data_IF_394141560477
#
_entry.id   IF_394141560477
#
_cell.length_a   1.000
_cell.length_b   1.000
_cell.length_c   1.000
_cell.angle_alpha   90.00
_cell.angle_beta   90.00
_cell.angle_gamma   90.00
#
_symmetry.space_group_name_H-M   'P 1'
#
loop_
_entity.id
_entity.type
_entity.pdbx_description
1 polymer ?
#
# COMPACT_ATOMS: atom_id res chain seq x y z
N UNK A 1 26.33 -7.06 -36.43
CA UNK A 1 24.71 -6.72 -35.88
C UNK A 1 24.00 -7.70 -36.20
N UNK A 2 23.41 -7.74 -35.16
CA UNK A 2 22.30 -9.02 -34.61
C UNK A 2 21.61 -8.05 -33.40
N UNK A 3 20.50 -8.88 -33.07
CA UNK A 3 19.39 -7.83 -32.93
C UNK A 3 19.04 -7.35 -31.74
N UNK A 4 18.06 -6.46 -31.70
CA UNK A 4 16.88 -5.81 -30.25
C UNK A 4 16.24 -6.93 -30.19
N UNK A 5 17.05 -7.21 -28.32
CA UNK A 5 15.94 -7.86 -27.65
C UNK A 5 15.04 -6.77 -26.73
N UNK A 6 14.22 -7.46 -26.98
CA UNK A 6 12.66 -6.82 -26.23
C UNK A 6 12.37 -6.75 -25.09
N UNK A 7 11.99 -5.63 -23.98
CA UNK A 7 11.56 -5.91 -22.84
C UNK A 7 11.35 -7.00 -22.30
N UNK A 8 12.63 -8.00 -21.07
CA UNK A 8 12.17 -8.49 -20.50
C UNK A 8 13.78 -8.71 -19.05
N UNK A 9 13.30 -8.39 -18.28
CA UNK A 9 14.94 -9.05 -17.13
C UNK A 9 15.78 -7.79 -17.03
N UNK A 10 15.35 -6.71 -15.73
CA UNK A 10 16.11 -6.91 -14.55
C UNK A 10 17.00 -7.84 -14.13
N UNK A 11 17.91 -8.68 -14.69
CA UNK A 11 18.69 -9.56 -14.95
C UNK A 11 20.07 -9.43 -15.30
N UNK A 12 21.04 -9.67 -14.23
CA UNK A 12 22.02 -9.12 -14.57
C UNK A 12 22.80 -10.24 -15.04
N UNK A 13 23.15 -10.60 -16.12
CA UNK A 13 24.55 -11.25 -16.43
C UNK A 13 26.38 -11.04 -15.70
N UNK A 14 25.72 -11.08 -14.62
CA UNK A 14 27.02 -10.55 -13.30
C UNK A 14 26.98 -10.63 -12.00
N UNK A 15 26.53 -11.47 -11.60
CA UNK A 15 26.71 -11.41 -9.80
C UNK A 15 26.45 -10.59 -8.89
N UNK A 16 26.26 -9.47 -9.56
CA UNK A 16 26.36 -7.74 -9.04
C UNK A 16 25.41 -6.42 -9.47
N UNK A 17 23.88 -7.40 -9.39
CA UNK A 17 22.67 -6.44 -9.46
C UNK A 17 22.48 -6.75 -8.02
N UNK A 18 20.75 -5.48 -8.39
CA UNK A 18 20.36 -4.64 -7.22
C UNK A 18 18.73 -5.20 -7.75
N UNK A 19 18.29 -6.11 -7.35
CA UNK A 19 16.74 -6.22 -7.59
C UNK A 19 15.67 -5.30 -6.93
N UNK A 20 15.66 -4.07 -7.83
CA UNK A 20 14.81 -2.82 -6.78
C UNK A 20 13.44 -3.63 -6.69
N UNK A 21 12.79 -4.84 -5.75
CA UNK A 21 11.33 -4.98 -5.98
C UNK A 21 10.71 -4.12 -4.89
N UNK A 22 9.57 -3.62 -5.42
CA UNK A 22 8.76 -2.94 -4.27
C UNK A 22 7.80 -3.91 -3.60
N UNK A 23 7.74 -4.02 -2.66
CA UNK A 23 7.19 -5.26 -1.49
C UNK A 23 6.77 -6.63 -2.58
N UNK A 24 8.09 -7.01 -2.86
CA UNK A 24 7.67 -7.86 -4.07
C UNK A 24 7.29 -8.22 -5.36
N UNK A 25 6.74 -7.06 -5.88
CA UNK A 25 5.79 -6.86 -6.99
C UNK A 25 6.63 -6.12 -7.72
N UNK A 26 6.36 -6.57 -9.28
CA UNK A 26 7.01 -5.86 -10.50
C UNK A 26 6.48 -4.79 -10.56
N UNK A 27 4.92 -4.44 -10.29
CA UNK A 27 3.91 -4.00 -10.89
C UNK A 27 4.32 -2.76 -10.12
N UNK A 28 4.74 -1.89 -9.03
CA UNK A 28 4.61 -0.74 -8.32
C UNK A 28 3.76 0.06 -7.83
N UNK A 29 2.45 -0.43 -7.67
CA UNK A 29 1.45 0.28 -7.23
C UNK A 29 1.26 0.07 -5.50
N UNK A 30 1.07 0.63 -4.50
CA UNK A 30 0.85 0.37 -3.40
C UNK A 30 -0.22 1.83 -2.77
N UNK A 31 -1.30 1.03 -1.94
CA UNK A 31 -2.22 2.19 -1.08
C UNK A 31 -2.12 2.47 0.25
N UNK A 32 -1.04 2.12 0.61
CA UNK A 32 -0.40 2.26 2.03
C UNK A 32 0.27 3.48 2.38
N UNK A 33 1.08 4.04 1.12
CA UNK A 33 2.02 5.15 1.35
C UNK A 33 3.46 4.76 2.02
N UNK A 34 3.53 3.95 1.70
CA UNK A 34 5.32 3.35 1.74
C UNK A 34 5.59 2.62 0.52
N UNK A 35 6.92 2.92 -0.33
CA UNK A 35 7.21 2.47 -1.03
C UNK A 35 9.02 2.06 -0.49
N UNK A 36 8.90 0.50 -0.64
CA UNK A 36 10.25 -0.09 -0.05
C UNK A 36 11.30 -0.57 -0.92
N UNK A 37 12.85 -0.14 -0.95
CA UNK A 37 13.49 -0.87 -1.94
C UNK A 37 14.67 -2.21 -1.25
N UNK A 38 14.21 -2.88 -2.23
CA UNK A 38 15.05 -4.23 -1.47
C UNK A 38 16.11 -4.51 -2.48
N UNK A 39 17.25 -4.53 -1.24
CA UNK A 39 18.65 -5.21 -1.74
C UNK A 39 18.94 -6.60 -2.06
N UNK A 40 19.72 -7.45 -2.72
CA UNK A 40 19.55 -8.68 -3.10
C UNK A 40 21.02 -9.65 -1.85
N UNK A 41 20.96 -8.13 -1.02
CA UNK A 41 22.27 -8.33 0.12
C UNK A 41 22.51 -7.07 1.03
N UNK A 42 22.80 -7.68 2.30
CA UNK A 42 23.87 -6.81 3.26
C UNK A 42 24.89 -6.15 2.49
N UNK A 43 25.60 -6.57 1.70
CA UNK A 43 26.73 -5.93 1.20
C UNK A 43 26.68 -5.31 -0.09
N UNK A 44 25.40 -5.41 -0.86
CA UNK A 44 24.67 -4.80 -1.71
C UNK A 44 24.44 -3.45 -1.14
N UNK A 45 23.71 -2.93 -0.16
CA UNK A 45 23.01 -2.55 0.45
C UNK A 45 24.18 -1.11 0.67
N UNK A 46 25.31 -1.61 1.04
CA UNK A 46 26.28 -0.61 1.90
C UNK A 46 26.52 0.86 1.37
N UNK A 47 26.81 1.83 1.87
CA UNK A 47 27.02 2.92 1.56
C UNK A 47 26.46 3.73 0.44
N UNK A 48 25.04 3.07 -0.05
CA UNK A 48 24.51 3.81 -0.92
C UNK A 48 23.37 4.86 -0.45
N UNK A 49 23.42 6.09 -1.23
CA UNK A 49 22.37 7.42 -1.33
C UNK A 49 21.58 6.94 -2.01
N UNK A 50 20.30 7.27 -1.95
CA UNK A 50 18.89 7.39 -2.31
C UNK A 50 18.15 8.72 -2.79
N UNK A 51 17.84 9.02 -3.47
CA UNK A 51 17.16 10.29 -4.07
C UNK A 51 15.46 9.88 -4.41
N UNK A 52 14.55 10.38 -3.31
CA UNK A 52 13.23 9.65 -4.10
C UNK A 52 12.67 10.92 -4.79
N UNK A 53 11.81 10.46 -6.10
CA UNK A 53 11.31 11.68 -6.65
C UNK A 53 9.67 11.71 -6.33
N UNK A 54 8.90 12.96 -6.80
CA UNK A 54 7.66 12.96 -6.99
C UNK A 54 7.24 13.74 -7.74
N UNK A 55 6.32 12.83 -8.73
CA UNK A 55 5.48 14.21 -9.85
C UNK A 55 4.68 15.08 -8.85
N UNK A 56 4.71 16.18 -9.65
CA UNK A 56 3.83 17.36 -8.79
C UNK A 56 2.94 17.98 -10.10
N UNK A 57 2.63 17.04 -11.12
CA UNK A 57 1.82 17.28 -12.11
C UNK A 57 2.40 17.96 -13.26
N UNK A 58 3.81 18.38 -13.38
CA UNK A 58 4.38 18.76 -14.42
C UNK A 58 6.13 18.34 -14.78
N UNK A 59 6.44 18.35 -13.34
CA UNK A 59 8.14 17.52 -13.72
C UNK A 59 7.94 16.37 -12.11
N UNK A 60 8.97 16.17 -12.37
CA UNK A 60 9.18 15.29 -11.00
C UNK A 60 10.12 16.56 -10.26
N UNK A 61 10.08 16.59 -8.70
CA UNK A 61 10.59 17.13 -7.67
C UNK A 61 11.26 16.04 -6.63
N UNK A 62 12.94 16.46 -6.32
CA UNK A 62 13.39 15.61 -5.19
C UNK A 62 12.30 16.07 -3.92
N UNK A 63 12.20 14.45 -3.38
CA UNK A 63 12.19 14.60 -1.86
C UNK A 63 13.12 14.61 -0.78
N UNK A 64 12.59 15.71 0.08
CA UNK A 64 13.58 15.97 1.23
C UNK A 64 13.03 16.34 2.18
N UNK A 65 13.45 15.56 3.47
CA UNK A 65 12.44 15.69 5.06
C UNK A 65 12.31 14.72 4.87
N UNK A 66 11.30 14.67 6.43
CA UNK A 66 10.60 13.40 7.13
C UNK A 66 11.24 11.71 7.66
N UNK A 67 9.98 11.14 7.38
CA UNK A 67 10.76 9.63 7.01
C UNK A 67 10.74 9.29 5.47
N UNK A 68 11.66 10.03 5.09
CA UNK A 68 11.80 9.85 3.94
C UNK A 68 13.74 9.45 3.86
N UNK A 69 13.93 8.21 4.26
CA UNK A 69 15.51 8.13 4.53
C UNK A 69 16.43 8.46 3.06
N UNK A 70 17.17 9.32 2.83
CA UNK A 70 18.37 9.48 1.92
C UNK A 70 19.11 8.61 1.86
N UNK A 71 19.40 7.49 2.98
CA UNK A 71 20.78 6.83 2.77
C UNK A 71 20.71 5.76 3.91
N UNK A 72 21.14 4.80 3.18
CA UNK A 72 21.68 3.48 3.83
C UNK A 72 23.23 3.68 4.81
N UNK A 73 22.77 3.71 5.76
CA UNK A 73 23.90 3.44 7.00
C UNK A 73 24.00 2.54 7.37
N UNK A 74 25.36 2.08 6.88
CA UNK A 74 25.85 0.76 7.30
C UNK A 74 27.41 0.71 7.48
N UNK A 75 27.63 0.84 8.72
CA UNK A 75 29.08 0.99 8.88
C UNK A 75 30.08 0.69 7.79
N UNK A 76 31.39 0.78 7.12
CA UNK A 76 31.68 0.55 6.71
C UNK A 76 33.18 -0.77 7.05
N UNK A 77 33.22 -0.82 8.10
CA UNK A 77 33.97 -1.73 8.92
C UNK A 77 33.07 -2.87 10.01
N UNK A 78 33.21 -4.32 9.16
CA UNK A 78 32.69 -5.50 9.82
C UNK A 78 31.93 -5.57 11.24
N UNK A 79 31.06 -4.48 11.26
CA UNK A 79 29.71 -4.87 11.94
C UNK A 79 28.49 -5.90 11.11
N UNK A 80 27.90 -6.68 11.96
CA UNK A 80 26.92 -7.38 11.20
C UNK A 80 25.57 -6.09 10.41
N UNK A 81 25.30 -6.50 9.60
CA UNK A 81 24.41 -5.56 8.89
C UNK A 81 23.65 -6.03 8.63
N UNK A 82 22.11 -5.86 8.65
CA UNK A 82 21.02 -6.15 9.14
C UNK A 82 19.94 -5.71 7.82
N UNK A 83 20.53 -4.32 7.40
CA UNK A 83 19.48 -3.76 6.55
C UNK A 83 19.51 -4.29 4.90
N UNK A 84 18.56 -5.15 4.30
CA UNK A 84 18.52 -5.07 2.64
C UNK A 84 17.71 -4.84 2.28
N UNK A 85 16.85 -3.42 2.89
CA UNK A 85 16.13 -2.65 2.48
C UNK A 85 16.21 -1.14 2.94
N UNK A 86 14.86 -0.40 2.43
CA UNK A 86 14.75 1.07 2.76
C UNK A 86 13.14 1.48 2.36
N UNK A 87 13.12 2.40 3.09
CA UNK A 87 11.53 2.38 2.98
C UNK A 87 11.07 3.81 3.30
N UNK A 88 10.33 4.56 2.24
CA UNK A 88 10.00 6.05 2.29
C UNK A 88 8.26 5.65 2.72
N UNK A 89 7.67 6.15 3.77
CA UNK A 89 6.90 6.27 4.33
C UNK A 89 5.98 7.95 4.39
N UNK A 90 4.84 7.33 4.71
CA UNK A 90 3.96 8.63 4.92
C UNK A 90 3.91 9.43 3.44
N UNK A 91 4.11 8.46 1.83
CA UNK A 91 4.12 9.48 1.15
C UNK A 91 2.08 9.19 0.39
N UNK A 92 2.22 10.67 0.19
CA UNK A 92 0.88 10.62 -0.55
C UNK A 92 -0.01 10.28 -1.71
N UNK A 93 -0.71 10.26 -2.27
CA UNK A 93 -1.08 9.71 -4.09
C UNK A 93 -0.11 10.44 -4.86
N UNK A 94 0.62 9.56 -5.84
CA UNK A 94 0.70 10.32 -7.10
C UNK A 94 1.86 9.37 -7.29
N UNK A 95 2.70 9.66 -8.16
CA UNK A 95 3.90 8.90 -9.07
C UNK A 95 5.50 9.12 -8.71
N UNK A 96 5.88 8.08 -8.32
CA UNK A 96 7.26 8.16 -7.21
C UNK A 96 8.14 7.64 -8.40
N UNK A 97 9.42 7.83 -8.01
CA UNK A 97 11.02 6.93 -8.48
C UNK A 97 12.05 7.39 -7.66
N UNK A 98 12.98 6.52 -7.24
CA UNK A 98 14.22 6.62 -6.70
C UNK A 98 15.26 6.41 -7.72
N UNK A 99 16.34 6.97 -7.66
CA UNK A 99 17.89 7.49 -7.91
C UNK A 99 18.88 6.70 -6.88
N UNK A 100 19.53 5.59 -6.79
CA UNK A 100 20.25 5.12 -6.09
C UNK A 100 21.70 5.20 -6.73
N UNK A 101 22.68 5.84 -5.85
CA UNK A 101 23.81 6.32 -6.12
C UNK A 101 25.03 4.99 -5.31
N UNK A 102 25.73 4.22 -5.67
CA UNK A 102 26.37 3.41 -5.28
C UNK A 102 27.60 4.26 -4.38
N UNK A 103 27.97 3.58 -3.21
CA UNK A 103 29.39 4.06 -3.06
C UNK A 103 30.73 4.15 -3.99
N UNK A 104 30.52 3.99 -4.90
CA UNK A 104 31.84 3.85 -6.02
C UNK A 104 31.14 4.54 -7.36
N UNK A 105 30.24 5.16 -7.29
CA UNK A 105 29.29 6.47 -8.07
C UNK A 105 28.65 5.76 -8.96
N UNK A 106 28.54 4.45 -8.99
CA UNK A 106 27.25 3.93 -10.18
C UNK A 106 26.02 4.39 -9.81
N UNK A 107 25.37 5.36 -10.43
CA UNK A 107 23.87 5.93 -10.22
C UNK A 107 22.52 4.56 -11.30
N UNK A 108 22.13 4.48 -10.27
CA UNK A 108 20.54 3.51 -11.01
C UNK A 108 19.08 4.32 -10.49
N UNK A 109 18.70 3.91 -11.05
CA UNK A 109 16.91 4.58 -11.07
C UNK A 109 15.97 3.37 -11.38
N UNK A 110 14.81 3.70 -10.11
CA UNK A 110 14.14 2.57 -10.14
C UNK A 110 12.92 2.42 -11.84
N UNK A 111 12.36 1.71 -11.39
CA UNK A 111 10.61 1.76 -11.88
C UNK A 111 10.15 2.62 -11.63
N UNK A 112 8.88 3.23 -12.33
CA UNK A 112 7.66 4.62 -11.17
C UNK A 112 6.60 3.69 -10.67
N UNK A 113 6.76 4.34 -9.32
CA UNK A 113 5.87 4.02 -8.14
C UNK A 113 4.73 4.27 -8.44
N UNK A 114 2.82 3.85 -8.14
CA UNK A 114 2.27 4.55 -8.19
C UNK A 114 1.61 4.33 -6.63
N UNK A 115 1.32 5.60 -5.99
CA UNK A 115 0.35 5.53 -4.95
C UNK A 115 -0.78 6.31 -5.33
N UNK A 116 -1.69 4.55 -5.20
CA UNK A 116 -3.19 5.02 -5.09
C UNK A 116 -3.94 5.69 -4.09
N UNK A 117 -5.25 6.00 -3.92
CA UNK A 117 -5.96 6.09 -2.86
C UNK A 117 -6.93 4.73 -2.48
N UNK A 118 -7.21 4.41 -1.26
CA UNK A 118 -8.52 3.45 -1.71
C UNK A 118 -9.37 3.41 -2.48
N UNK A 119 -10.53 2.46 -2.74
CA UNK A 119 -11.63 2.88 -3.19
C UNK A 119 -12.64 3.62 -1.83
N UNK A 120 -13.35 4.26 -2.41
CA UNK A 120 -14.53 4.93 -1.37
C UNK A 120 -15.54 4.02 -0.43
N UNK A 121 -15.26 4.13 0.55
CA UNK A 121 -16.35 3.22 1.11
C UNK A 121 -17.44 3.18 0.85
N UNK A 122 -18.31 2.24 0.28
CA UNK A 122 -19.75 2.28 -0.02
C UNK A 122 -20.45 1.00 0.70
N UNK A 123 -21.66 0.94 1.09
CA UNK A 123 -22.59 0.22 1.99
C UNK A 123 -23.49 -0.08 0.90
N UNK A 124 -23.79 -1.87 0.98
CA UNK A 124 -25.07 -1.75 0.05
C UNK A 124 -25.52 -2.80 1.14
N UNK A 125 -27.16 -2.50 0.89
CA UNK A 125 -28.28 -3.26 1.10
C UNK A 125 -28.11 -4.88 0.62
N UNK A 126 -28.45 -5.65 1.44
CA UNK A 126 -28.65 -7.11 0.89
C UNK A 126 -30.08 -6.93 0.81
N UNK A 127 -30.87 -6.73 -0.30
CA UNK A 127 -32.08 -7.02 -0.39
C UNK A 127 -32.69 -8.41 -0.28
N UNK A 128 -31.60 -9.30 -0.88
CA UNK A 128 -32.51 -10.63 -0.69
C UNK A 128 -32.23 -11.45 0.72
N UNK A 129 -31.83 -10.53 1.63
CA UNK A 129 -31.27 -10.87 3.33
C UNK A 129 -31.87 -10.08 4.18
N UNK A 130 -32.85 -8.90 3.62
CA UNK A 130 -33.59 -7.99 4.50
C UNK A 130 -35.25 -9.16 4.80
N UNK A 131 -35.60 -8.82 5.73
CA UNK A 131 -37.07 -9.43 6.38
C UNK A 131 -37.60 -8.59 6.89
N UNK A 132 -38.89 -8.37 6.40
CA UNK A 132 -39.73 -7.04 6.77
C UNK A 132 -40.33 -7.85 8.42
N UNK A 133 -40.79 -7.31 9.22
CA UNK A 133 -41.36 -7.81 10.30
C UNK A 133 -42.64 -8.14 9.85
N UNK A 134 -43.29 -9.46 10.69
CA UNK A 134 -44.22 -10.39 10.62
C UNK A 134 -45.59 -9.15 10.78
N UNK A 135 -45.46 -8.70 11.40
CA UNK A 135 -46.40 -7.56 12.23
C UNK A 135 -46.16 -6.54 12.55
N UNK A 136 -46.85 -5.09 12.98
CA UNK A 136 -46.58 -4.15 13.43
C UNK A 136 -46.48 -4.33 14.62
N UNK A 137 -45.22 -3.52 15.15
CA UNK A 137 -44.67 -3.74 16.06
C UNK A 137 -43.82 -5.53 16.47
N UNK A 138 -43.58 -6.42 15.82
CA UNK A 138 -42.97 -7.72 15.33
C UNK A 138 -41.80 -7.10 15.88
N UNK A 139 -41.04 -7.71 16.13
CA UNK A 139 -39.52 -7.92 16.21
C UNK A 139 -39.20 -9.12 15.23
N UNK A 140 -39.36 -9.53 14.31
CA UNK A 140 -39.18 -10.56 13.55
C UNK A 140 -38.19 -10.20 12.34
N UNK A 141 -37.87 -8.48 12.14
CA UNK A 141 -37.15 -8.05 11.17
C UNK A 141 -36.03 -8.19 11.18
N UNK A 142 -35.10 -7.85 9.90
CA UNK A 142 -33.97 -7.99 9.97
C UNK A 142 -32.81 -6.86 8.28
N UNK A 143 -32.28 -6.37 8.93
CA UNK A 143 -31.21 -6.37 7.68
C UNK A 143 -30.29 -6.47 7.67
N UNK A 144 -29.55 -6.97 6.37
CA UNK A 144 -28.31 -7.23 6.02
C UNK A 144 -27.31 -6.12 5.15
N UNK A 145 -26.65 -6.08 5.88
CA UNK A 145 -25.28 -4.88 4.88
C UNK A 145 -24.32 -5.68 4.55
N UNK A 146 -23.86 -4.89 3.22
CA UNK A 146 -21.75 -5.59 3.21
C UNK A 146 -21.44 -3.90 2.74
N UNK A 147 -20.03 -4.07 3.57
CA UNK A 147 -19.17 -2.45 2.64
C UNK A 147 -18.37 -3.06 1.92
N UNK A 148 -17.23 -2.62 0.84
CA UNK A 148 -17.03 -2.72 0.09
C UNK A 148 -16.24 -1.63 -0.40
N UNK A 149 -14.83 -1.66 -0.56
CA UNK A 149 -14.37 -0.76 -1.12
C UNK A 149 -12.92 -0.58 0.29
N UNK A 150 -12.34 0.88 0.51
CA UNK A 150 -11.92 0.85 1.61
C UNK A 150 -10.37 0.67 2.21
N UNK A 151 -9.69 0.68 3.11
CA UNK A 151 -9.00 -0.84 3.93
C UNK A 151 -9.41 -0.94 5.09
N UNK A 152 -8.85 -2.14 5.14
CA UNK A 152 -8.46 -2.72 6.98
C UNK A 152 -10.44 -3.73 7.06
N UNK A 153 -10.55 -3.46 8.12
CA UNK A 153 -11.83 -3.96 8.81
C UNK A 153 -12.95 -3.05 9.18
N UNK A 154 -14.17 -3.57 8.53
CA UNK A 154 -15.25 -2.58 8.68
C UNK A 154 -16.05 -3.29 10.47
N UNK A 155 -16.38 -2.06 11.26
CA UNK A 155 -17.20 -2.28 12.36
C UNK A 155 -18.41 -2.16 12.18
N UNK A 156 -19.55 -2.52 12.21
CA UNK A 156 -21.17 -2.59 11.25
C UNK A 156 -21.37 -1.66 12.32
N UNK A 157 -22.64 -0.98 12.48
CA UNK A 157 -23.65 -0.65 13.45
C UNK A 157 -24.75 0.05 12.49
N UNK A 158 -25.97 -0.33 13.69
CA UNK A 158 -27.25 0.27 13.13
C UNK A 158 -27.63 1.26 14.27
N UNK A 159 -28.08 2.29 13.82
CA UNK A 159 -28.88 3.51 14.89
C UNK A 159 -30.29 2.83 15.07
N UNK A 160 -31.06 2.60 15.91
CA UNK A 160 -32.22 2.52 16.17
C UNK A 160 -33.23 3.96 16.48
N UNK A 161 -34.72 4.20 16.56
CA UNK A 161 -34.82 5.65 16.57
C UNK A 161 -34.63 6.01 18.27
N UNK A 162 -34.87 5.57 19.14
CA UNK A 162 -34.32 5.54 20.44
C UNK A 162 -32.68 6.49 20.13
N UNK A 163 -31.86 6.25 19.41
CA UNK A 163 -30.44 7.28 19.13
C UNK A 163 -29.00 6.34 19.86
N UNK A 164 -29.67 4.47 20.25
CA UNK A 164 -28.74 3.48 20.33
C UNK A 164 -28.29 3.05 19.53
N UNK A 165 -27.32 2.59 19.20
CA UNK A 165 -26.45 1.73 18.09
C UNK A 165 -26.25 0.24 18.71
N UNK A 166 -26.68 -0.60 17.92
CA UNK A 166 -26.07 -2.18 18.18
C UNK A 166 -25.14 -2.58 16.84
N UNK A 167 -24.13 -2.78 17.61
CA UNK A 167 -23.04 -3.01 16.61
C UNK A 167 -23.05 -4.71 16.43
N UNK A 168 -22.81 -5.11 15.32
CA UNK A 168 -22.29 -6.16 14.30
C UNK A 168 -21.35 -6.62 13.83
N UNK A 169 -20.05 -6.56 14.31
CA UNK A 169 -19.15 -6.55 13.22
C UNK A 169 -18.60 -8.23 12.41
N UNK A 170 -19.58 -8.71 13.04
CA UNK A 170 -19.41 -10.65 12.23
C UNK A 170 -19.55 -10.47 11.25
N UNK A 171 -20.21 -10.10 10.70
CA UNK A 171 -21.12 -10.45 9.55
C UNK A 171 -22.22 -9.03 9.06
N UNK A 172 -22.34 -7.86 9.54
CA UNK A 172 -23.16 -6.84 9.54
C UNK A 172 -24.57 -7.73 9.02
N UNK A 173 -25.42 -8.18 9.53
CA UNK A 173 -26.64 -8.68 9.71
C UNK A 173 -27.23 -8.01 11.09
N UNK A 174 -28.49 -7.55 11.34
CA UNK A 174 -28.96 -7.18 12.06
C UNK A 174 -30.44 -7.33 12.22
N UNK A 175 -30.75 -8.52 12.98
CA UNK A 175 -31.55 -9.36 12.81
C UNK A 175 -32.47 -8.33 13.95
N UNK A 176 -33.72 -8.85 14.52
CA UNK A 176 -34.64 -8.20 16.03
C UNK A 176 -35.03 -7.29 15.81
N UNK A 177 -35.14 -6.51 14.42
CA UNK A 177 -35.56 -4.83 14.27
C UNK A 177 -37.17 -5.00 14.35
N UNK A 178 -37.85 -4.13 14.64
CA UNK A 178 -39.07 -3.53 14.84
C UNK A 178 -39.96 -2.18 13.91
N UNK A 179 -41.02 -2.54 12.88
CA UNK A 179 -41.51 -1.74 12.43
C UNK A 179 -42.37 -0.47 13.31
N UNK A 180 -41.33 0.13 14.36
CA UNK A 180 -42.29 0.87 14.91
C UNK A 180 -42.40 2.53 14.68
#
# INVERSE_FOLDING_TARGET
>A
MSPLRTWAQFDIASSSHTDITCNNIDEGVTNDGTITINFDGASSARGKTIVWWKFNGTAFAALAGGDIPTQINNPAGGGNVGATSIQARNLGVGYYYAVITGASGEVETSPTFSITKPDPISLVVNTSATVDPLCRGGSTGQISVTAYGGLGTYSYAISTSNGSYTYNDADGIFPGLSDA
#
